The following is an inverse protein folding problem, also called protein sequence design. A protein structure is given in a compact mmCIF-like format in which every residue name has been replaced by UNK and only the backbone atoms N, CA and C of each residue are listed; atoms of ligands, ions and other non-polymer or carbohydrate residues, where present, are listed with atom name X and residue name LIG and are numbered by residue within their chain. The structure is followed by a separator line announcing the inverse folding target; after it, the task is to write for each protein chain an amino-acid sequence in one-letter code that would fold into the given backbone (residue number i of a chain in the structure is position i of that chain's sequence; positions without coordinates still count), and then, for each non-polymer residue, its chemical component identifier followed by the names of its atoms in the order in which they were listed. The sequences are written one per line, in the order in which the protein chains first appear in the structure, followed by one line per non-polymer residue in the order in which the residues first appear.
data_IF_621563372567
#
_entry.id   IF_621563372567
#
_cell.length_a   1.000
_cell.length_b   1.000
_cell.length_c   1.000
_cell.angle_alpha   90.00
_cell.angle_beta   90.00
_cell.angle_gamma   90.00
#
_symmetry.space_group_name_H-M   'P 1'
#
loop_
_entity.id
_entity.type
_entity.pdbx_description
1 polymer ?
#
# COMPACT_ATOMS: atom_id res chain seq x y z
N UNK A 1 3.93 -23.79 -2.03
CA UNK A 1 2.49 -23.55 -2.64
C UNK A 1 3.09 -21.60 -2.18
N UNK A 2 2.53 -21.50 -1.00
CA UNK A 2 1.81 -20.29 -0.31
C UNK A 2 3.80 -19.37 -0.31
N UNK A 3 5.04 -19.93 -0.22
CA UNK A 3 6.08 -19.60 0.28
C UNK A 3 6.56 -18.95 -1.07
N UNK A 4 6.11 -19.83 -2.42
CA UNK A 4 6.53 -19.58 -3.72
C UNK A 4 5.97 -17.83 -4.29
N UNK A 5 4.69 -17.86 -3.72
CA UNK A 5 3.99 -16.05 -4.08
C UNK A 5 4.92 -15.22 -3.10
N UNK A 6 5.67 -15.40 -1.80
CA UNK A 6 6.32 -14.37 -0.95
C UNK A 6 7.93 -14.24 -2.14
N UNK A 7 8.11 -14.87 -2.30
CA UNK A 7 9.69 -15.21 -3.14
C UNK A 7 9.67 -14.92 -4.63
N UNK A 8 8.23 -15.40 -5.48
CA UNK A 8 8.18 -14.47 -6.70
C UNK A 8 8.06 -13.25 -6.67
N UNK A 9 6.88 -12.16 -6.12
CA UNK A 9 6.76 -10.70 -5.75
C UNK A 9 8.29 -10.38 -5.46
N UNK A 10 8.77 -10.77 -4.19
CA UNK A 10 9.85 -10.51 -4.07
C UNK A 10 11.28 -10.30 -4.82
N UNK A 11 11.29 -11.08 -5.45
CA UNK A 11 12.38 -11.61 -6.68
C UNK A 11 11.84 -10.45 -7.53
N UNK A 12 10.83 -10.03 -8.43
CA UNK A 12 10.59 -9.43 -9.29
C UNK A 12 10.59 -8.15 -8.91
N UNK A 13 10.02 -7.41 -7.62
CA UNK A 13 10.59 -6.33 -7.54
C UNK A 13 12.27 -5.83 -6.83
N UNK A 14 12.97 -6.92 -6.17
CA UNK A 14 14.31 -6.53 -6.11
C UNK A 14 14.93 -6.31 -7.42
N UNK A 15 14.59 -7.25 -8.86
CA UNK A 15 14.80 -7.53 -9.78
C UNK A 15 14.71 -5.74 -10.44
N UNK A 16 13.73 -5.21 -10.36
CA UNK A 16 13.50 -4.31 -10.29
C UNK A 16 14.50 -2.93 -9.96
N UNK A 17 14.26 -2.81 -8.51
CA UNK A 17 15.47 -2.02 -7.72
C UNK A 17 16.66 -2.03 -7.81
N UNK A 18 17.61 -3.69 -8.13
CA UNK A 18 18.81 -3.66 -8.63
C UNK A 18 19.12 -2.99 -9.95
N UNK A 19 18.07 -2.99 -10.74
CA UNK A 19 18.10 -2.37 -12.04
C UNK A 19 18.50 -0.92 -12.29
N UNK A 20 17.25 -0.37 -11.16
CA UNK A 20 17.15 0.85 -11.57
C UNK A 20 17.93 1.37 -10.18
N UNK A 21 18.89 0.73 -9.55
CA UNK A 21 20.26 1.09 -8.51
C UNK A 21 21.65 1.14 -9.64
N UNK A 22 21.31 0.74 -11.01
CA UNK A 22 22.38 1.07 -11.98
C UNK A 22 22.33 2.29 -12.85
N UNK A 23 21.24 3.33 -12.47
CA UNK A 23 20.80 4.57 -13.11
C UNK A 23 22.08 5.58 -12.42
N UNK A 24 22.41 6.30 -13.47
CA UNK A 24 23.86 7.41 -13.27
C UNK A 24 23.16 8.15 -11.69
N UNK A 25 24.14 8.75 -11.49
CA UNK A 25 24.88 9.56 -10.25
C UNK A 25 23.48 10.55 -10.64
N UNK A 26 22.40 11.10 -9.32
CA UNK A 26 21.64 12.20 -9.30
C UNK A 26 20.06 11.47 -9.67
N UNK A 27 20.08 10.63 -10.07
CA UNK A 27 19.11 9.85 -10.66
C UNK A 27 18.08 8.90 -9.34
N UNK A 28 18.38 9.15 -8.36
CA UNK A 28 18.67 8.42 -7.65
C UNK A 28 17.19 8.26 -6.84
N UNK A 29 16.25 9.69 -6.90
CA UNK A 29 15.06 9.89 -6.47
C UNK A 29 14.29 9.64 -8.18
N UNK A 30 14.28 9.41 -8.80
CA UNK A 30 13.45 8.65 -10.04
C UNK A 30 13.63 7.33 -10.03
N UNK A 31 14.54 6.99 -9.47
CA UNK A 31 14.86 5.07 -9.89
C UNK A 31 13.63 4.59 -8.77
N UNK A 32 13.74 5.35 -7.18
CA UNK A 32 12.77 5.28 -6.21
C UNK A 32 11.60 5.46 -6.44
N UNK A 33 11.32 6.31 -7.55
CA UNK A 33 9.62 7.03 -7.82
C UNK A 33 9.14 5.35 -8.69
N UNK A 34 10.26 5.14 -9.77
CA UNK A 34 9.69 4.20 -10.57
C UNK A 34 9.19 2.82 -10.06
N UNK A 35 10.69 3.06 -8.88
CA UNK A 35 10.46 1.49 -8.39
C UNK A 35 8.76 1.26 -7.63
N UNK A 36 8.65 2.13 -6.78
CA UNK A 36 7.64 2.66 -6.17
C UNK A 36 6.11 2.01 -6.98
N UNK A 37 6.08 3.21 -8.40
CA UNK A 37 5.00 3.01 -9.15
C UNK A 37 4.44 1.80 -9.73
N UNK A 38 6.02 0.60 -9.82
CA UNK A 38 5.92 -0.57 -10.48
C UNK A 38 5.57 -1.52 -9.64
N UNK A 39 5.48 -1.43 -8.26
CA UNK A 39 5.47 -2.36 -6.79
C UNK A 39 4.01 -2.20 -7.34
N UNK A 40 3.41 -1.14 -7.01
CA UNK A 40 1.60 -0.48 -6.62
C UNK A 40 1.23 -1.26 -8.23
N UNK A 41 2.26 -0.71 -9.38
CA UNK A 41 1.67 -1.85 -10.49
C UNK A 41 1.30 -3.13 -10.36
N UNK A 42 2.12 -3.45 -10.08
CA UNK A 42 2.60 -5.62 -9.81
C UNK A 42 1.45 -5.96 -9.17
N UNK A 43 1.42 -5.32 -7.98
CA UNK A 43 0.27 -5.61 -6.93
C UNK A 43 -1.05 -5.52 -7.45
N UNK A 44 -1.38 -4.36 -8.11
CA UNK A 44 -2.74 -4.31 -8.63
C UNK A 44 -3.15 -5.80 -10.21
N UNK A 45 -1.86 -5.86 -10.65
CA UNK A 45 -1.88 -7.03 -11.65
C UNK A 45 -2.56 -8.30 -11.12
N UNK A 46 -1.62 -8.57 -10.20
CA UNK A 46 -1.57 -9.85 -9.39
C UNK A 46 -3.44 -9.67 -8.92
N UNK A 47 -3.99 -8.87 -8.51
CA UNK A 47 -5.54 -9.03 -7.94
C UNK A 47 -6.12 -9.24 -9.06
N UNK A 48 -5.86 -8.65 -10.31
CA UNK A 48 -7.12 -8.47 -11.24
C UNK A 48 -6.68 -9.97 -11.88
N UNK A 49 -5.78 -10.54 -11.88
CA UNK A 49 -5.15 -11.83 -12.64
C UNK A 49 -5.99 -13.08 -12.09
N UNK A 50 -5.96 -12.95 -10.97
CA UNK A 50 -7.23 -13.91 -10.19
C UNK A 50 -8.31 -13.69 -10.25
N UNK A 51 -9.26 -12.52 -10.75
CA UNK A 51 -10.40 -12.29 -11.46
C UNK A 51 -10.96 -11.62 -10.43
N UNK A 52 -10.76 -10.05 -9.65
CA UNK A 52 -10.77 -9.73 -8.25
C UNK A 52 -10.87 -7.88 -9.29
N UNK A 53 -11.72 -7.33 -9.03
CA UNK A 53 -11.34 -6.04 -9.69
C UNK A 53 -10.53 -5.31 -8.72
N UNK A 54 -9.34 -4.15 -9.18
CA UNK A 54 -8.93 -3.68 -8.40
C UNK A 54 -8.72 -2.71 -9.61
N UNK A 55 -8.31 -1.29 -9.27
CA UNK A 55 -7.79 -0.39 -9.66
C UNK A 55 -7.25 0.82 -9.21
N UNK A 56 -6.70 1.07 -9.78
CA UNK A 56 -6.07 2.74 -8.70
C UNK A 56 -6.85 4.29 -9.14
N UNK A 57 -7.03 4.90 -8.43
CA UNK A 57 -8.02 6.16 -8.45
C UNK A 57 -8.03 7.61 -7.12
N UNK A 58 -9.00 8.17 -8.00
CA UNK A 58 -8.96 8.98 -6.72
C UNK A 58 -10.62 9.06 -6.44
N UNK A 59 -11.08 8.91 -5.01
CA UNK A 59 -12.85 8.82 -4.91
C UNK A 59 -13.29 10.15 -4.43
N UNK A 60 -14.17 10.69 -4.84
CA UNK A 60 -15.33 11.80 -4.75
C UNK A 60 -15.94 11.80 -3.90
N UNK A 61 -15.57 11.96 -1.99
CA UNK A 61 -16.66 12.06 -0.98
C UNK A 61 -17.04 13.14 -0.31
N UNK A 62 -18.62 12.66 -0.73
CA UNK A 62 -19.20 13.89 -0.11
C UNK A 62 -19.16 14.49 1.17
N UNK A 63 -19.34 15.68 1.36
CA UNK A 63 -18.73 16.56 2.92
C UNK A 63 -20.49 17.15 2.93
N UNK A 64 -21.23 16.53 3.69
CA UNK A 64 -22.47 17.09 4.19
C UNK A 64 -22.56 18.02 5.57
N UNK A 65 -23.39 18.84 5.54
CA UNK A 65 -23.91 18.98 6.71
C UNK A 65 -24.42 18.73 7.81
N UNK A 66 -24.93 19.28 8.83
CA UNK A 66 -25.63 18.97 9.57
C UNK A 66 -26.86 18.44 9.52
N UNK A 67 -27.16 18.77 8.43
CA UNK A 67 -28.50 18.62 8.08
C UNK A 67 -29.17 17.93 6.47
N UNK A 68 -27.76 16.93 6.50
CA UNK A 68 -27.60 16.15 5.32
C UNK A 68 -27.65 16.82 3.75
N UNK A 69 -27.06 17.93 3.88
CA UNK A 69 -26.72 18.18 2.57
C UNK A 69 -25.75 18.83 2.06
N UNK A 70 -24.95 18.34 1.26
CA UNK A 70 -23.91 18.12 0.32
C UNK A 70 -23.33 19.29 -0.02
N UNK A 71 -22.17 19.65 0.55
CA UNK A 71 -21.22 21.25 0.94
C UNK A 71 -20.20 21.18 -0.62
N UNK A 72 -19.96 19.71 -0.70
CA UNK A 72 -18.95 20.12 -1.73
C UNK A 72 -18.25 18.72 -1.71
N UNK A 73 -17.60 18.07 -2.90
CA UNK A 73 -16.57 16.83 -2.99
C UNK A 73 -15.36 16.73 -2.49
N UNK A 74 -15.01 15.79 -1.71
CA UNK A 74 -13.27 15.81 -1.09
C UNK A 74 -13.01 14.60 -2.32
N UNK A 75 -11.34 14.94 -2.40
CA UNK A 75 -11.03 13.99 -3.21
C UNK A 75 -9.74 13.21 -2.46
N UNK A 76 -9.94 11.87 -2.44
CA UNK A 76 -9.02 11.21 -1.74
C UNK A 76 -8.02 10.27 -2.92
N UNK A 77 -6.97 9.77 -3.29
CA UNK A 77 -6.38 9.23 -4.09
C UNK A 77 -5.64 7.67 -3.43
N UNK A 78 -5.89 6.60 -4.01
CA UNK A 78 -5.52 5.24 -3.03
C UNK A 78 -4.63 4.47 -4.46
N UNK A 79 -4.06 4.03 -3.80
CA UNK A 79 -3.17 3.20 -4.66
C UNK A 79 -4.27 2.17 -5.33
N UNK A 80 -4.88 1.00 -4.55
CA UNK A 80 -6.14 -0.18 -4.64
C UNK A 80 -7.28 0.50 -4.46
N UNK A 81 -8.36 0.38 -5.19
CA UNK A 81 -9.83 0.22 -4.58
C UNK A 81 -9.84 -1.10 -5.25
N UNK A 82 -10.30 -1.85 -4.52
CA UNK A 82 -10.64 -3.27 -4.81
C UNK A 82 -12.23 -3.69 -4.56
N UNK A 83 -13.05 -3.95 -5.34
CA UNK A 83 -14.49 -3.97 -6.04
C UNK A 83 -14.66 -5.49 -6.19
N UNK A 84 -15.99 -6.13 -5.84
CA UNK A 84 -16.90 -7.34 -6.01
C UNK A 84 -17.92 -6.89 -6.72
N UNK A 85 -18.51 -6.86 -7.77
CA UNK A 85 -20.06 -6.50 -8.40
C UNK A 85 -19.86 -4.98 -8.23
N UNK A 86 -21.09 -4.46 -7.81
CA UNK A 86 -21.75 -3.36 -7.65
C UNK A 86 -20.77 -2.21 -6.22
N UNK A 87 -20.29 -2.91 -5.47
CA UNK A 87 -19.61 -2.42 -4.24
C UNK A 87 -18.01 -2.40 -4.42
N UNK A 88 -17.35 -1.11 -3.60
CA UNK A 88 -16.33 -0.91 -3.11
C UNK A 88 -16.15 -2.09 -1.96
N UNK A 89 -14.86 -3.08 -1.79
CA UNK A 89 -14.84 -3.62 -0.54
C UNK A 89 -13.80 -3.46 0.29
N UNK A 90 -12.66 -2.63 -0.38
CA UNK A 90 -11.30 -2.55 0.04
C UNK A 90 -10.48 -1.14 -0.64
N UNK A 91 -9.91 -0.92 0.23
CA UNK A 91 -9.25 0.60 0.42
C UNK A 91 -7.56 -0.33 0.22
N UNK A 92 -7.07 -0.18 -0.39
CA UNK A 92 -5.51 -0.37 -0.35
C UNK A 92 -4.04 0.81 -0.44
N UNK A 93 -2.99 0.64 0.54
CA UNK A 93 -1.70 1.37 -0.04
C UNK A 93 -0.81 0.35 -0.02
N UNK A 94 0.17 0.64 -1.33
CA UNK A 94 1.32 -0.30 -1.95
C UNK A 94 2.29 0.69 -1.45
N UNK A 95 3.20 0.59 -0.55
CA UNK A 95 4.54 1.67 -0.66
C UNK A 95 5.85 0.53 -0.45
N UNK A 96 7.06 0.66 -1.22
CA UNK A 96 8.42 -0.52 -0.98
C UNK A 96 8.71 -0.18 0.68
N UNK A 97 8.51 1.16 1.51
CA UNK A 97 8.81 0.38 2.86
C UNK A 97 7.64 1.45 3.40
N UNK A 98 7.53 1.12 5.01
CA UNK A 98 6.63 1.91 5.70
C UNK A 98 7.19 2.82 6.33
N UNK A 99 8.24 3.09 7.24
CA UNK A 99 8.63 4.31 7.51
C UNK A 99 7.70 5.23 8.53
N UNK A 100 7.74 6.44 8.29
CA UNK A 100 6.71 7.65 8.74
C UNK A 100 5.44 7.66 7.72
N UNK A 101 5.64 6.99 6.30
CA UNK A 101 4.53 6.48 5.82
C UNK A 101 2.95 5.97 6.47
N UNK A 102 4.00 4.69 7.02
CA UNK A 102 2.69 4.29 8.10
C UNK A 102 1.57 4.79 8.81
N UNK A 103 1.98 5.98 9.33
CA UNK A 103 1.00 6.76 9.60
C UNK A 103 0.02 7.28 8.85
N UNK A 104 0.58 7.75 7.53
CA UNK A 104 -0.38 8.41 6.45
C UNK A 104 -1.63 6.73 6.17
N UNK A 105 -1.64 5.86 6.17
CA UNK A 105 -2.49 4.97 6.03
C UNK A 105 -3.86 4.88 7.19
N UNK A 106 -2.90 4.77 7.95
CA UNK A 106 -3.65 4.52 9.47
C UNK A 106 -4.97 6.12 9.95
N UNK A 107 -4.18 7.37 8.88
CA UNK A 107 -5.13 8.44 9.09
C UNK A 107 -6.18 8.17 8.06
N UNK A 108 -5.76 7.64 6.84
CA UNK A 108 -6.96 7.74 5.45
C UNK A 108 -7.75 6.90 5.89
N UNK A 109 -7.65 5.69 6.43
CA UNK A 109 -8.47 4.54 7.01
C UNK A 109 -9.43 5.72 8.02
N UNK A 110 -9.06 6.20 9.26
CA UNK A 110 -9.67 6.34 10.17
C UNK A 110 -10.67 8.34 9.80
N UNK A 111 -9.93 9.44 8.61
CA UNK A 111 -10.59 10.09 7.94
C UNK A 111 -11.63 9.26 6.72
N UNK A 112 -11.61 8.45 6.26
CA UNK A 112 -12.27 7.69 5.11
C UNK A 112 -13.97 7.21 6.14
N UNK A 113 -13.18 6.20 6.94
CA UNK A 113 -14.55 6.28 7.68
C UNK A 113 -15.20 7.18 8.55
N UNK A 114 -14.68 8.35 8.73
CA UNK A 114 -15.58 9.02 9.72
C UNK A 114 -16.18 9.70 8.67
N UNK A 115 -15.72 9.94 7.48
CA UNK A 115 -16.47 11.24 6.35
C UNK A 115 -17.55 10.37 5.93
N UNK A 116 -17.58 8.78 5.74
CA UNK A 116 -18.03 8.36 4.78
C UNK A 116 -19.76 7.50 5.61
N UNK A 117 -18.61 7.39 7.02
CA UNK A 117 -19.90 6.70 8.16
C UNK A 117 -20.08 4.93 7.67
N UNK A 118 -18.63 4.79 7.53
CA UNK A 118 -18.93 3.22 6.76
C UNK A 118 -17.41 2.73 7.54
N UNK A 119 -17.35 1.57 7.92
CA UNK A 119 -16.33 0.63 8.64
C UNK A 119 -15.96 -0.22 6.92
N UNK A 120 -15.43 0.84 5.72
CA UNK A 120 -14.85 -0.16 4.82
C UNK A 120 -13.26 -0.80 5.23
N UNK A 121 -13.26 -2.13 4.72
CA UNK A 121 -11.73 -2.31 5.15
C UNK A 121 -10.62 -1.17 4.52
N UNK A 122 -9.36 -1.54 5.41
CA UNK A 122 -7.94 -0.78 4.58
C UNK A 122 -7.05 -1.50 4.91
N UNK A 123 -6.05 -1.82 4.29
CA UNK A 123 -5.43 -2.93 3.81
C UNK A 123 -4.01 -2.14 3.61
N UNK A 124 -2.40 -2.46 4.05
CA UNK A 124 -1.42 -1.68 3.34
C UNK A 124 -0.71 -3.01 3.29
N UNK A 125 0.40 -2.50 1.97
CA UNK A 125 1.31 -3.55 1.42
C UNK A 125 2.76 -3.03 1.05
N UNK A 126 3.58 -3.49 2.05
CA UNK A 126 5.09 -3.20 2.15
C UNK A 126 5.88 -4.41 1.60
N UNK A 127 6.80 -3.77 0.91
CA UNK A 127 8.09 -4.80 -0.01
C UNK A 127 8.84 -4.96 1.46
N UNK A 128 9.60 -4.05 1.90
CA UNK A 128 10.31 -4.48 3.55
C UNK A 128 10.44 -3.25 4.14
N UNK A 129 11.17 -3.31 4.89
CA UNK A 129 11.64 -2.24 5.94
C UNK A 129 13.11 -1.71 6.44
N UNK A 130 13.60 -2.40 5.14
CA UNK A 130 15.32 -1.97 5.56
C UNK A 130 15.83 -0.95 4.38
N UNK A 131 17.30 -0.46 5.43
CA UNK A 131 17.74 0.61 4.56
C UNK A 131 19.87 0.31 4.43
N UNK A 132 20.26 0.41 3.65
CA UNK A 132 21.71 0.33 3.56
C UNK A 132 22.23 1.17 4.63
N UNK A 133 23.04 0.42 5.72
CA UNK A 133 23.81 0.78 6.51
C UNK A 133 24.88 1.87 6.09
N UNK A 134 25.12 2.94 6.32
CA UNK A 134 26.46 3.68 6.15
C UNK A 134 27.30 3.24 6.95
N UNK A 135 28.24 2.34 5.97
CA UNK A 135 29.59 2.03 6.64
C UNK A 135 31.29 2.98 6.13
N UNK A 136 31.81 3.48 7.10
CA UNK A 136 33.18 3.95 7.21
C UNK A 136 33.91 2.81 6.47
N UNK A 137 34.59 1.72 6.54
CA UNK A 137 35.14 0.91 5.49
C UNK A 137 34.43 0.14 4.72
N UNK A 138 35.16 0.31 3.88
CA UNK A 138 35.40 -0.39 2.41
C UNK A 138 35.40 -2.02 2.61
N UNK A 139 34.09 -2.18 1.98
CA UNK A 139 33.34 -3.61 2.05
C UNK A 139 32.75 -4.41 3.10
N UNK A 140 32.32 -3.85 4.28
CA UNK A 140 31.56 -3.56 4.69
C UNK A 140 30.14 -3.62 4.87
N UNK A 141 29.31 -4.27 4.48
CA UNK A 141 27.96 -4.03 4.53
C UNK A 141 26.79 -4.11 5.20
N UNK A 142 25.91 -3.52 5.58
CA UNK A 142 24.90 -3.62 6.85
C UNK A 142 23.44 -3.24 6.57
N UNK A 143 22.46 -2.97 7.06
CA UNK A 143 21.25 -2.82 6.71
C UNK A 143 20.65 -2.38 8.58
N UNK A 144 19.81 -1.25 8.18
CA UNK A 144 19.36 -0.91 9.71
C UNK A 144 17.89 -1.19 8.87
N UNK A 145 16.98 -1.33 9.98
CA UNK A 145 15.25 -1.43 10.12
C UNK A 145 14.81 -0.14 9.57
N UNK A 146 14.12 0.46 8.91
CA UNK A 146 13.25 1.14 9.53
C UNK A 146 11.88 1.61 9.69
N UNK A 147 11.20 0.54 10.25
CA UNK A 147 9.83 -0.05 11.01
C UNK A 147 9.99 0.82 11.95
N UNK A 148 8.63 1.46 12.26
CA UNK A 148 8.61 2.26 13.21
C UNK A 148 6.93 1.80 14.36
N UNK A 149 8.15 0.58 14.85
CA UNK A 149 7.08 -0.52 16.36
C UNK A 149 6.15 0.44 16.97
N UNK A 150 6.48 1.56 17.55
CA UNK A 150 6.08 2.48 18.39
C UNK A 150 4.52 2.94 17.79
N UNK A 151 5.26 3.91 16.73
CA UNK A 151 4.11 4.87 15.98
C UNK A 151 2.92 3.54 15.13
N UNK A 152 2.95 2.29 14.56
CA UNK A 152 2.53 0.95 14.63
C UNK A 152 0.97 0.62 15.63
N UNK A 153 1.74 0.09 16.62
CA UNK A 153 1.50 -0.08 17.96
C UNK A 153 0.22 1.10 18.68
N UNK A 154 1.04 2.15 18.25
CA UNK A 154 -0.01 3.12 18.97
C UNK A 154 -1.24 3.94 18.08
N UNK A 155 -1.26 3.30 17.05
CA UNK A 155 -2.38 3.95 16.20
C UNK A 155 -3.16 2.39 16.25
N UNK A 156 -2.60 1.33 15.56
CA UNK A 156 -3.48 0.00 16.29
C UNK A 156 -4.41 0.05 17.21
N UNK A 157 -3.81 0.82 18.74
CA UNK A 157 -4.47 0.79 19.98
C UNK A 157 -5.73 1.52 20.04
N UNK A 158 -4.80 2.75 19.73
CA UNK A 158 -5.27 4.12 20.05
C UNK A 158 -6.33 5.02 19.03
N UNK A 159 -6.01 4.47 18.15
CA UNK A 159 -6.76 5.14 16.52
C UNK A 159 -7.74 4.42 16.14
N UNK A 160 -7.28 3.50 15.03
CA UNK A 160 -8.00 2.48 14.57
C UNK A 160 -7.20 1.30 14.12
N UNK A 161 -7.47 -0.03 14.41
CA UNK A 161 -6.79 -1.24 14.00
C UNK A 161 -6.75 -1.35 12.37
N UNK A 162 -6.29 -1.29 10.81
CA UNK A 162 -5.70 -1.70 9.97
C UNK A 162 -6.16 -3.05 9.71
N UNK A 163 -7.45 -3.39 8.86
CA UNK A 163 -7.69 -4.55 8.35
C UNK A 163 -6.73 -5.84 8.05
N UNK A 164 -5.61 -5.52 7.17
CA UNK A 164 -4.71 -6.51 6.92
C UNK A 164 -3.19 -5.39 6.76
N UNK A 165 -2.52 -5.82 7.39
CA UNK A 165 -0.56 -5.67 6.98
C UNK A 165 -0.04 -6.76 6.26
N UNK A 166 0.69 -6.20 5.41
CA UNK A 166 1.03 -7.25 4.57
C UNK A 166 2.59 -7.19 4.09
N UNK A 167 3.76 -7.49 4.60
CA UNK A 167 5.31 -7.58 3.88
C UNK A 167 5.54 -8.49 3.03
N UNK A 168 6.09 -8.29 2.02
CA UNK A 168 6.95 -9.09 0.93
C UNK A 168 8.06 -9.75 1.93
N UNK A 169 8.98 -8.88 2.60
CA UNK A 169 9.85 -8.98 3.79
C UNK A 169 9.70 -8.80 4.74
N UNK A 170 9.25 -9.93 5.79
CA UNK A 170 8.75 -9.52 7.05
C UNK A 170 10.23 -9.39 8.32
N UNK A 171 10.35 -8.36 8.86
CA UNK A 171 11.21 -8.65 9.58
C UNK A 171 11.32 -9.44 11.08
N UNK A 172 11.71 -9.82 11.53
CA UNK A 172 12.02 -10.71 12.53
C UNK A 172 11.27 -10.18 13.96
N UNK A 173 11.00 -8.61 14.55
CA UNK A 173 10.65 -8.32 15.55
C UNK A 173 9.32 -8.24 15.20
N UNK A 174 8.86 -8.16 13.95
CA UNK A 174 7.09 -8.10 13.61
C UNK A 174 6.50 -9.27 13.85
N UNK A 175 7.32 -10.38 13.99
CA UNK A 175 6.89 -11.77 14.45
C UNK A 175 7.36 -12.26 15.84
N UNK A 176 8.19 -11.57 16.69
CA UNK A 176 8.53 -12.17 17.37
C UNK A 176 8.08 -10.97 18.69
N UNK A 177 7.15 -9.95 18.66
CA UNK A 177 6.42 -9.03 19.13
C UNK A 177 4.85 -9.39 19.32
N UNK A 178 4.22 -9.56 20.27
CA UNK A 178 2.75 -10.39 20.05
C UNK A 178 1.75 -9.63 19.63
N UNK A 179 1.85 -7.96 19.66
CA UNK A 179 1.06 -7.07 19.25
C UNK A 179 1.14 -6.97 17.85
N UNK A 180 2.35 -6.97 17.45
CA UNK A 180 2.37 -6.68 15.65
C UNK A 180 2.20 -8.26 14.87
N UNK A 181 2.62 -9.54 15.51
CA UNK A 181 2.52 -10.19 14.98
C UNK A 181 0.98 -11.10 14.68
N UNK A 182 0.18 -10.74 15.52
CA UNK A 182 -1.39 -10.07 15.65
C UNK A 182 -1.99 -9.46 14.52
N UNK A 183 -1.03 -8.34 13.71
CA UNK A 183 -1.71 -7.58 13.25
C UNK A 183 -0.82 -7.51 11.57
N UNK A 184 0.52 -8.10 11.66
CA UNK A 184 1.73 -8.20 10.84
C UNK A 184 1.50 -9.19 10.13
N UNK A 185 1.59 -9.75 9.03
CA UNK A 185 1.33 -10.87 7.93
C UNK A 185 2.32 -11.19 6.40
N UNK A 186 2.71 -12.08 5.98
CA UNK A 186 3.27 -12.15 5.06
C UNK A 186 2.22 -11.48 3.84
N UNK A 187 2.90 -11.72 2.70
CA UNK A 187 1.89 -11.06 1.63
C UNK A 187 1.36 -12.08 1.03
N UNK A 188 1.38 -13.91 1.03
CA UNK A 188 1.30 -14.64 0.55
C UNK A 188 -0.34 -15.43 1.64
N UNK A 189 -0.19 -14.06 2.89
CA UNK A 189 -1.43 -14.39 4.08
C UNK A 189 -2.96 -13.79 3.36
N UNK A 190 -2.73 -12.04 2.32
CA UNK A 190 -3.55 -11.70 1.37
C UNK A 190 -3.85 -12.14 0.29
N UNK A 191 -3.42 -13.04 -0.35
CA UNK A 191 -3.76 -13.49 -1.43
C UNK A 191 -4.30 -14.85 -1.20
N UNK A 192 -3.92 -15.80 -0.35
CA UNK A 192 -4.62 -16.92 -0.09
C UNK A 192 -6.14 -17.10 0.99
N UNK A 193 -5.80 -15.93 2.17
CA UNK A 193 -6.76 -15.69 2.56
C UNK A 193 -7.49 -14.69 2.67
N UNK A 194 -7.22 -13.36 3.04
CA UNK A 194 -7.40 -12.63 3.90
C UNK A 194 -8.05 -11.51 2.77
N UNK A 195 -7.99 -11.76 1.27
CA UNK A 195 -8.28 -11.22 0.32
C UNK A 195 -9.89 -11.32 0.35
N UNK A 196 -10.33 -13.05 0.14
CA UNK A 196 -11.58 -13.20 0.00
C UNK A 196 -12.75 -12.96 0.95
N UNK A 197 -11.82 -13.48 2.70
CA UNK A 197 -12.46 -13.27 3.49
C UNK A 197 -13.10 -11.52 4.13
N UNK A 198 -12.34 -10.39 3.29
CA UNK A 198 -12.41 -9.16 3.57
C UNK A 198 -13.62 -8.77 2.10
N UNK A 199 -13.65 -9.25 1.16
CA UNK A 199 -14.39 -9.28 -0.22
C UNK A 199 -15.75 -9.62 0.23
N UNK A 200 -16.15 -10.66 1.24
CA UNK A 200 -17.36 -11.09 1.31
C UNK A 200 -18.26 -10.27 3.07
N UNK A 201 -17.22 -9.48 3.38
CA UNK A 201 -17.80 -8.06 4.01
C UNK A 201 -18.63 -7.43 3.13
N UNK A 202 -19.30 -6.60 4.22
CA UNK A 202 -20.76 -5.60 2.75
C UNK A 202 -19.53 -4.45 2.66
N UNK A 203 -19.91 -4.05 1.35
CA UNK A 203 -19.42 -2.65 1.00
C UNK A 203 -19.35 -1.65 0.45
N UNK A 204 -19.13 -0.25 0.09
CA UNK A 204 -19.90 0.51 -0.27
C UNK A 204 -20.79 1.09 -1.41
N UNK A 205 -21.35 1.39 -2.15
CA UNK A 205 -21.80 1.38 -3.14
C UNK A 205 -21.47 2.32 -4.09
N UNK A 206 -20.84 1.55 -5.44
CA UNK A 206 -20.06 2.72 -6.53
C UNK A 206 -21.02 3.69 -6.66
N UNK A 207 -22.15 3.43 -6.64
CA UNK A 207 -23.03 4.54 -7.14
C UNK A 207 -23.07 5.90 -6.07
N UNK A 208 -22.63 5.64 -4.99
CA UNK A 208 -22.54 6.78 -3.47
C UNK A 208 -21.04 7.25 -3.89
N UNK A 209 -20.32 6.72 -4.61
CA UNK A 209 -18.70 6.99 -5.29
C UNK A 209 -18.41 7.20 -6.33
N UNK A 210 -17.86 8.38 -6.81
CA UNK A 210 -17.60 8.68 -8.38
C UNK A 210 -15.91 8.13 -8.44
N UNK A 211 -15.65 7.33 -8.45
CA UNK A 211 -13.85 6.84 -8.76
C UNK A 211 -13.88 7.35 -10.13
N UNK A 212 -12.73 8.13 -10.40
CA UNK A 212 -12.21 8.90 -11.14
C UNK A 212 -10.56 7.77 -11.49
N UNK A 213 -10.37 6.94 -12.66
CA UNK A 213 -9.29 5.93 -13.18
C UNK A 213 -8.03 7.15 -13.15
N UNK A 214 -6.91 6.81 -12.36
CA UNK A 214 -5.35 7.52 -12.99
C UNK A 214 -5.52 6.90 -14.27
N UNK A 215 -5.36 7.74 -15.36
CA UNK A 215 -5.34 7.32 -16.49
C UNK A 215 -4.12 6.45 -17.10
N UNK A 216 -3.62 5.70 -17.72
CA UNK A 216 -2.24 4.86 -17.57
C UNK A 216 -1.20 6.10 -18.28
N UNK A 217 -1.78 6.98 -18.86
CA UNK A 217 -0.40 7.49 -19.83
C UNK A 217 0.03 8.80 -19.17
N UNK A 218 0.05 9.20 -18.13
CA UNK A 218 0.77 10.63 -17.43
C UNK A 218 2.18 9.62 -16.77
N UNK A 219 2.63 8.35 -17.05
CA UNK A 219 3.96 8.48 -16.41
C UNK A 219 4.78 8.91 -17.64
N UNK A 220 5.23 9.92 -17.76
CA UNK A 220 6.77 10.26 -18.63
C UNK A 220 7.52 9.88 -18.68
N UNK A 221 8.09 8.62 -18.95
CA UNK A 221 8.82 8.22 -18.27
C UNK A 221 10.15 9.21 -19.07
N UNK A 222 10.22 10.16 -20.53
CA UNK A 222 11.20 10.94 -20.85
C UNK A 222 12.34 11.09 -19.68
N UNK A 223 13.51 10.74 -19.63
CA UNK A 223 14.46 11.19 -19.77
C UNK A 223 15.12 12.76 -20.77
N UNK A 224 14.39 13.77 -19.97
CA UNK A 224 14.96 14.92 -20.32
C UNK A 224 16.71 14.59 -20.19
N UNK A 225 17.53 14.81 -21.36
CA UNK A 225 18.62 14.77 -22.11
C UNK A 225 18.97 16.12 -21.60
N UNK A 226 19.61 16.68 -20.46
CA UNK A 226 20.40 18.13 -20.36
C UNK A 226 21.57 17.56 -21.59
N UNK A 227 21.04 18.97 -22.29
CA UNK A 227 22.47 18.94 -23.05
C UNK A 227 23.54 20.10 -22.62
#
# INVERSE_FOLDING_TARGET
MRQNVIRIIYTIQQSIGATLDALPAGKSNQARKVNGDLFERLIRLLIVSIGIDCVSGTMQVPIKNSDGEELFKSSYQHDLLISKGSELKIIGSVKTSSKDRIDKVFMDKFLYNKLTETDLPHIAIFLNDVQRKKTKQENEYGINSTFLPGHFKAYTIKLNPLDGVYYCDIRPNMIQDSLLAQHIRTIDCLFYFDLWNLLDKHGQSLSEIAIKNVKEDDIDYQTKSDK
#
